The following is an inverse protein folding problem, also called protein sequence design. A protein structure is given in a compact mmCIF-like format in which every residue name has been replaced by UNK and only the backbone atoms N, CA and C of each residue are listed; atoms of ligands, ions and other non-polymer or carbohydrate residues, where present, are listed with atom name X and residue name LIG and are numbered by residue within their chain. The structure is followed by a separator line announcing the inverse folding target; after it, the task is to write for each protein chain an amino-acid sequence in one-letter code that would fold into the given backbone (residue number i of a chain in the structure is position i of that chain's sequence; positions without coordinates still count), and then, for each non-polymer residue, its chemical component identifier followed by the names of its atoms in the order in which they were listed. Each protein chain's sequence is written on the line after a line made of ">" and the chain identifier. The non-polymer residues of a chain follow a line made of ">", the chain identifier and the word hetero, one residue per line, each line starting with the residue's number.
data_IF_443741968520
#
_entry.id   IF_443741968520
#
_cell.length_a   1.000
_cell.length_b   1.000
_cell.length_c   1.000
_cell.angle_alpha   90.00
_cell.angle_beta   90.00
_cell.angle_gamma   90.00
#
_symmetry.space_group_name_H-M   'P 1'
#
loop_
_entity.id
_entity.type
_entity.pdbx_description
1 polymer ?
#
# COMPACT_ATOMS: atom_id res chain seq x y z
N UNK A 1 -13.45 -24.62 -20.27
CA UNK A 1 -12.97 -23.95 -19.11
C UNK A 1 -12.81 -22.48 -19.71
N UNK A 2 -13.17 -21.75 -18.99
CA UNK A 2 -13.01 -19.85 -19.18
C UNK A 2 -11.74 -19.58 -19.02
N UNK A 3 -10.96 -18.50 -19.80
CA UNK A 3 -9.38 -18.15 -19.76
C UNK A 3 -9.54 -17.73 -18.15
N UNK A 4 -10.26 -17.10 -17.23
CA UNK A 4 -10.31 -16.94 -15.92
C UNK A 4 -9.92 -18.04 -14.86
N UNK A 5 -11.03 -19.22 -15.53
CA UNK A 5 -10.77 -20.43 -14.55
C UNK A 5 -9.39 -21.31 -14.87
N UNK A 6 -8.92 -21.14 -15.77
CA UNK A 6 -7.30 -21.28 -16.01
C UNK A 6 -6.68 -20.78 -15.47
N UNK A 7 -6.61 -19.47 -15.49
CA UNK A 7 -5.43 -18.23 -15.15
C UNK A 7 -5.88 -18.53 -13.00
N UNK A 8 -7.27 -18.62 -12.71
CA UNK A 8 -7.53 -18.98 -10.95
C UNK A 8 -6.79 -20.66 -10.63
N UNK A 9 -7.09 -21.60 -11.80
CA UNK A 9 -6.19 -22.57 -11.09
C UNK A 9 -4.79 -22.67 -10.93
N UNK A 10 -4.16 -21.90 -12.07
CA UNK A 10 -2.57 -21.62 -11.73
C UNK A 10 -1.99 -20.43 -10.29
N UNK A 11 -2.37 -19.92 -10.13
CA UNK A 11 -2.85 -19.13 -9.02
C UNK A 11 -2.93 -19.30 -7.66
N UNK A 12 -3.97 -20.28 -7.78
CA UNK A 12 -3.56 -21.51 -6.55
C UNK A 12 -2.72 -22.33 -6.16
N UNK A 13 -1.85 -22.63 -7.26
CA UNK A 13 -0.52 -23.60 -6.93
C UNK A 13 0.80 -22.27 -6.56
N UNK A 14 0.49 -20.85 -6.73
CA UNK A 14 1.43 -20.25 -6.86
C UNK A 14 1.42 -19.62 -4.56
N UNK A 15 2.69 -20.12 -4.15
CA UNK A 15 2.44 -19.80 -2.55
C UNK A 15 2.85 -18.36 -2.36
N UNK A 16 2.11 -17.98 -1.39
CA UNK A 16 1.94 -16.61 -0.83
C UNK A 16 3.74 -16.02 -0.59
N UNK A 17 4.24 -17.25 -0.40
CA UNK A 17 5.84 -16.50 0.54
C UNK A 17 6.78 -15.97 -0.61
N UNK A 18 6.44 -16.37 -2.06
CA UNK A 18 6.82 -15.79 -3.02
C UNK A 18 6.64 -14.21 -3.26
N UNK A 19 5.40 -14.03 -2.66
CA UNK A 19 4.96 -12.35 -3.20
C UNK A 19 6.06 -11.73 -2.16
N UNK A 20 6.22 -12.45 -0.81
CA UNK A 20 6.54 -11.49 -0.15
C UNK A 20 8.58 -11.65 -0.09
N UNK A 21 9.21 -12.86 -0.85
CA UNK A 21 9.81 -12.53 -1.46
C UNK A 21 10.47 -11.69 -2.34
N UNK A 22 9.39 -11.94 -3.28
CA UNK A 22 9.31 -10.62 -4.47
C UNK A 22 9.13 -9.15 -3.96
N UNK A 23 8.48 -8.93 -2.85
CA UNK A 23 8.06 -7.65 -2.42
C UNK A 23 9.23 -7.12 -1.41
N UNK A 24 9.93 -7.90 -0.79
CA UNK A 24 11.17 -7.44 -0.57
C UNK A 24 12.46 -7.22 -1.59
N UNK A 25 12.27 -7.51 -2.42
CA UNK A 25 13.15 -7.34 -3.48
C UNK A 25 13.18 -5.41 -3.61
N UNK A 26 12.41 -4.78 -4.28
CA UNK A 26 12.88 -3.42 -4.54
C UNK A 26 13.51 -2.81 -3.48
N UNK A 27 13.33 -3.25 -2.59
CA UNK A 27 13.98 -2.43 -1.07
C UNK A 27 15.27 -2.60 -1.22
N UNK A 28 15.33 -3.75 -0.69
CA UNK A 28 16.70 -4.21 -1.14
C UNK A 28 17.66 -3.68 -2.57
N UNK A 29 16.77 -3.46 -3.06
CA UNK A 29 17.64 -3.00 -4.47
C UNK A 29 17.74 -1.82 -4.69
N UNK A 30 17.14 -0.72 -3.70
CA UNK A 30 17.06 0.71 -3.64
C UNK A 30 17.95 1.33 -2.46
N UNK A 31 17.97 0.38 -1.83
CA UNK A 31 19.17 0.36 -0.77
C UNK A 31 20.53 0.10 -1.69
N UNK A 32 20.85 -0.85 -2.54
CA UNK A 32 21.56 -1.45 -2.83
C UNK A 32 22.48 -0.33 -3.84
N UNK A 33 21.44 0.74 -4.84
CA UNK A 33 21.51 1.93 -5.27
C UNK A 33 21.58 2.76 -4.80
N UNK A 34 21.48 3.41 -3.68
CA UNK A 34 21.49 4.41 -2.50
C UNK A 34 22.93 4.11 -2.15
N UNK A 35 23.59 2.68 -2.05
CA UNK A 35 25.35 2.52 -1.82
C UNK A 35 26.34 2.66 -2.78
N UNK A 36 25.64 2.43 -4.02
CA UNK A 36 26.44 2.22 -5.18
C UNK A 36 26.37 3.64 -5.96
N UNK A 37 25.56 4.80 -5.63
CA UNK A 37 25.35 6.16 -6.49
C UNK A 37 24.38 5.73 -7.64
N UNK A 38 23.89 4.96 -7.71
CA UNK A 38 23.06 4.91 -8.48
C UNK A 38 21.23 5.41 -8.33
N UNK A 39 21.42 5.95 -6.84
CA UNK A 39 20.16 6.58 -7.11
C UNK A 39 20.63 8.26 -6.95
N UNK A 40 21.69 8.71 -7.55
CA UNK A 40 22.34 10.03 -7.85
C UNK A 40 22.62 10.74 -6.50
N UNK A 41 22.88 12.27 -6.30
CA UNK A 41 23.70 12.65 -5.77
C UNK A 41 22.93 13.32 -4.20
N UNK A 42 21.59 12.81 -4.36
CA UNK A 42 20.74 13.23 -2.81
C UNK A 42 20.18 11.48 -2.85
N UNK A 43 20.95 10.62 -2.19
CA UNK A 43 20.32 9.03 -2.35
C UNK A 43 19.19 9.24 -1.37
N UNK A 44 19.69 9.72 -0.29
CA UNK A 44 18.46 9.74 0.95
C UNK A 44 17.20 9.78 0.72
N UNK A 45 16.91 11.55 0.03
CA UNK A 45 15.99 11.65 -0.31
C UNK A 45 15.13 10.92 -1.47
N UNK A 46 16.30 10.35 -2.68
CA UNK A 46 15.52 9.42 -3.59
C UNK A 46 14.91 8.14 -3.07
N UNK A 47 15.51 7.69 -2.07
CA UNK A 47 14.85 6.36 -1.36
C UNK A 47 13.83 6.66 -0.88
N UNK A 48 13.83 7.98 -0.18
CA UNK A 48 12.45 8.04 0.55
C UNK A 48 11.23 8.13 -0.22
N UNK A 49 11.66 8.80 -1.38
CA UNK A 49 10.41 8.95 -2.71
C UNK A 49 9.60 7.68 -2.87
N UNK A 50 11.18 7.22 -4.04
CA UNK A 50 10.75 6.02 -4.53
C UNK A 50 10.17 4.65 -3.69
N UNK A 51 10.10 4.95 -2.14
CA UNK A 51 9.83 3.75 -0.87
C UNK A 51 8.45 4.53 -1.16
N UNK A 52 8.25 5.36 -0.93
CA UNK A 52 6.90 6.18 -0.35
C UNK A 52 6.03 5.91 -1.71
N UNK A 53 6.56 6.09 -3.13
CA UNK A 53 5.82 5.54 -4.63
C UNK A 53 5.37 3.92 -4.31
N UNK A 54 6.37 3.33 -4.33
CA UNK A 54 6.46 1.86 -4.21
C UNK A 54 5.27 1.42 -3.55
N UNK A 55 5.10 2.09 -2.03
CA UNK A 55 4.08 1.80 -1.13
C UNK A 55 2.75 2.36 -1.28
N UNK A 56 2.66 3.26 -2.32
CA UNK A 56 1.47 3.64 -2.82
C UNK A 56 1.27 2.27 -4.00
N UNK A 57 2.11 2.47 -4.54
CA UNK A 57 1.83 1.44 -6.09
C UNK A 57 1.09 0.12 -5.45
N UNK A 58 1.54 -0.55 -4.24
CA UNK A 58 1.02 -1.96 -4.03
C UNK A 58 -0.05 -1.58 -3.15
N UNK A 59 -0.17 -0.44 -2.48
CA UNK A 59 -1.66 -0.06 -2.25
C UNK A 59 -2.84 -0.19 -3.19
N UNK A 60 -2.66 0.35 -3.97
CA UNK A 60 -3.03 0.37 -5.42
C UNK A 60 -3.82 -1.08 -6.47
N UNK A 61 -2.64 -2.15 -5.81
CA UNK A 61 -2.78 -3.23 -6.10
C UNK A 61 -3.31 -3.88 -5.08
N UNK A 62 -3.29 -3.50 -4.37
CA UNK A 62 -4.42 -4.00 -2.73
C UNK A 62 -5.92 -3.87 -3.16
N UNK A 63 -5.89 -2.77 -3.71
CA UNK A 63 -7.14 -1.88 -3.71
C UNK A 63 -8.01 -2.32 -5.19
N UNK A 64 -7.22 -2.89 -5.95
CA UNK A 64 -7.64 -3.53 -7.12
C UNK A 64 -7.83 -4.98 -7.63
N UNK A 65 -7.34 -5.65 -6.01
CA UNK A 65 -7.98 -7.33 -5.91
C UNK A 65 -9.10 -7.43 -6.20
N UNK A 66 -10.27 -6.68 -6.04
CA UNK A 66 -11.49 -6.90 -5.58
C UNK A 66 -12.22 -6.28 -7.11
N UNK A 67 -12.04 -5.23 -7.49
CA UNK A 67 -13.00 -4.95 -8.69
C UNK A 67 -12.42 -5.84 -10.13
N UNK A 68 -10.53 -6.59 -9.87
CA UNK A 68 -10.10 -7.60 -10.66
C UNK A 68 -11.12 -8.68 -10.83
N UNK A 69 -11.34 -8.94 -9.57
CA UNK A 69 -12.20 -9.91 -9.51
C UNK A 69 -13.97 -9.89 -9.67
N UNK A 70 -14.15 -9.10 -9.50
CA UNK A 70 -15.95 -8.54 -10.19
C UNK A 70 -16.14 -8.27 -11.29
N UNK A 71 -14.92 -7.47 -12.02
CA UNK A 71 -15.19 -7.35 -13.19
C UNK A 71 -14.51 -8.75 -14.41
N UNK A 72 -13.84 -9.39 -14.21
CA UNK A 72 -12.94 -10.06 -14.96
C UNK A 72 -12.64 -11.78 -14.39
N UNK A 73 -13.42 -12.43 -13.42
CA UNK A 73 -13.28 -13.30 -12.45
C UNK A 73 -12.25 -13.64 -12.05
N UNK A 74 -10.95 -13.07 -12.29
CA UNK A 74 -9.48 -13.43 -11.51
C UNK A 74 -9.46 -13.06 -10.47
N UNK A 75 -9.19 -13.74 -9.39
CA UNK A 75 -9.22 -14.02 -8.27
C UNK A 75 -7.62 -14.16 -7.37
N UNK A 76 -7.26 -12.48 -7.37
CA UNK A 76 -6.42 -12.61 -6.68
C UNK A 76 -6.45 -12.73 -4.98
N UNK A 77 -7.33 -13.06 -4.72
CA UNK A 77 -7.77 -12.81 -2.68
C UNK A 77 -6.74 -13.42 -2.26
N UNK A 78 -6.51 -14.30 -2.22
CA UNK A 78 -5.24 -15.46 -1.61
C UNK A 78 -3.75 -14.57 -1.19
N UNK A 79 -3.91 -14.00 -2.36
CA UNK A 79 -2.51 -12.78 -2.18
C UNK A 79 -3.04 -10.96 -1.51
N UNK A 80 -3.96 -10.94 -1.26
CA UNK A 80 -4.44 -9.77 -0.69
C UNK A 80 -3.88 -9.38 0.56
N UNK A 81 -3.73 -9.88 1.86
CA UNK A 81 -3.28 -10.38 2.92
C UNK A 81 -1.75 -10.26 2.80
N UNK A 82 -1.01 -10.79 1.79
CA UNK A 82 0.63 -10.57 1.57
C UNK A 82 0.98 -8.92 1.32
N UNK A 83 -0.26 -8.60 0.30
CA UNK A 83 0.25 -7.39 -0.66
C UNK A 83 -0.27 -6.57 0.56
N UNK A 84 -1.37 -6.00 1.34
CA UNK A 84 -1.22 -5.40 2.23
C UNK A 84 -0.09 -5.42 3.81
N UNK A 85 0.10 -6.43 3.85
CA UNK A 85 1.56 -6.63 4.74
C UNK A 85 2.42 -5.87 4.08
N UNK A 86 2.89 -6.17 2.60
CA UNK A 86 3.99 -5.58 1.91
C UNK A 86 3.86 -3.89 2.37
N UNK A 87 2.54 -3.35 1.80
CA UNK A 87 2.25 -2.07 2.23
C UNK A 87 3.04 -1.61 3.27
N UNK A 88 2.21 -2.25 4.45
CA UNK A 88 2.41 -1.44 5.97
C UNK A 88 4.55 -1.96 6.03
N UNK A 89 4.90 -2.79 5.66
CA UNK A 89 6.44 -2.85 5.61
C UNK A 89 6.76 -1.47 4.53
N UNK A 90 6.80 -1.79 3.55
CA UNK A 90 7.31 -0.30 2.75
C UNK A 90 6.94 0.63 3.71
N UNK A 91 5.53 1.37 4.23
CA UNK A 91 5.90 2.41 4.98
C UNK A 91 6.59 2.68 5.96
N UNK A 92 6.77 1.50 6.45
CA UNK A 92 7.91 1.20 7.84
C UNK A 92 9.29 1.71 7.52
N UNK A 93 9.32 1.02 6.39
CA UNK A 93 10.94 1.11 5.51
C UNK A 93 11.06 2.88 5.27
N UNK A 94 9.94 3.04 4.29
CA UNK A 94 9.84 4.55 4.22
C UNK A 94 10.32 5.75 5.54
N UNK A 95 9.22 5.63 6.56
CA UNK A 95 9.66 6.24 8.10
C UNK A 95 10.77 6.34 8.36
N UNK A 96 11.59 5.06 8.17
CA UNK A 96 12.77 4.71 8.98
C UNK A 96 13.81 5.43 8.14
N UNK A 97 13.99 5.50 7.05
CA UNK A 97 14.54 6.42 6.15
C UNK A 97 14.72 7.60 6.56
N UNK A 98 13.30 8.67 6.81
CA UNK A 98 12.76 9.80 7.39
C UNK A 98 13.67 10.18 8.80
N UNK A 99 13.25 8.68 9.58
CA UNK A 99 13.70 8.89 11.06
C UNK A 99 14.76 8.82 10.99
N UNK A 100 15.92 8.00 10.82
CA UNK A 100 17.36 7.66 10.80
C UNK A 100 17.83 7.84 10.03
N UNK A 101 17.89 8.28 8.42
CA UNK A 101 18.87 8.83 7.58
C UNK A 101 18.99 9.95 6.95
N UNK A 102 17.22 10.61 7.25
CA UNK A 102 16.92 12.24 7.11
C UNK A 102 17.35 13.09 8.07
N UNK A 103 16.54 13.13 9.22
CA UNK A 103 16.29 13.71 10.27
C UNK A 103 17.68 13.92 11.21
N UNK A 104 18.28 12.52 11.44
CA UNK A 104 18.74 12.41 12.37
C UNK A 104 19.16 13.14 13.72
N UNK A 105 18.35 14.20 13.86
CA UNK A 105 18.55 15.24 14.75
C UNK A 105 16.78 14.75 15.78
N UNK A 106 16.97 14.31 16.61
CA UNK A 106 15.78 13.44 17.38
C UNK A 106 15.05 14.85 17.72
N UNK A 107 15.55 15.92 18.03
CA UNK A 107 14.78 16.69 19.24
C UNK A 107 13.80 17.54 17.81
N UNK A 108 14.26 17.18 16.58
CA UNK A 108 13.49 18.40 15.33
C UNK A 108 12.03 17.60 14.73
N UNK A 109 12.04 16.12 14.99
CA UNK A 109 11.35 15.11 15.06
C UNK A 109 9.90 15.83 14.81
N UNK A 110 9.55 16.34 16.22
CA UNK A 110 8.06 16.56 16.93
C UNK A 110 7.96 18.06 16.02
N UNK A 111 9.01 18.86 15.88
CA UNK A 111 9.20 20.44 15.01
C UNK A 111 8.53 19.62 13.65
N UNK A 112 8.83 19.06 12.96
CA UNK A 112 8.56 18.82 11.65
C UNK A 112 6.97 17.54 11.32
N UNK A 113 6.65 16.63 12.47
CA UNK A 113 5.64 16.55 12.27
C UNK A 113 4.41 17.59 12.51
N UNK A 114 4.96 18.31 13.45
CA UNK A 114 3.68 19.34 13.83
C UNK A 114 3.53 20.69 12.63
N UNK A 115 5.33 21.13 11.96
CA UNK A 115 5.23 22.04 11.01
C UNK A 115 5.13 22.06 9.56
N UNK A 116 5.24 20.90 9.48
CA UNK A 116 5.02 19.82 7.99
C UNK A 116 3.29 18.92 8.05
N UNK A 117 3.03 19.76 6.94
CA UNK A 117 1.09 19.12 7.27
C UNK A 117 1.18 17.50 6.53
N UNK A 118 2.43 17.77 5.69
CA UNK A 118 2.03 15.84 4.65
C UNK A 118 2.65 15.06 5.94
N UNK A 119 3.43 15.57 6.90
CA UNK A 119 4.61 14.39 7.63
C UNK A 119 2.92 13.89 8.55
N UNK A 120 2.35 15.11 9.35
CA UNK A 120 1.14 14.87 10.13
C UNK A 120 0.06 13.89 9.34
N UNK A 121 -0.18 13.70 8.16
CA UNK A 121 -1.14 13.18 7.05
C UNK A 121 -0.47 11.86 7.46
N UNK A 122 0.79 11.54 6.93
CA UNK A 122 1.74 9.94 6.82
C UNK A 122 1.62 9.54 7.98
N UNK A 123 2.01 10.02 8.97
CA UNK A 123 1.75 9.40 10.78
C UNK A 123 0.53 8.66 10.84
N UNK A 124 -0.84 9.96 10.54
CA UNK A 124 -2.10 9.46 10.69
C UNK A 124 -2.20 8.16 10.14
N UNK A 125 -2.00 7.94 8.51
CA UNK A 125 -2.11 6.78 7.64
C UNK A 125 -1.05 5.64 8.33
N UNK A 126 -0.19 5.88 8.60
CA UNK A 126 0.43 4.75 9.85
C UNK A 126 -0.04 4.54 10.97
N UNK A 127 -0.08 5.32 11.58
CA UNK A 127 -1.44 4.85 12.90
C UNK A 127 -2.62 3.80 12.55
N UNK A 128 -3.37 4.58 11.41
CA UNK A 128 -4.75 3.45 11.42
C UNK A 128 -4.15 2.11 10.55
N UNK A 129 -2.70 1.75 9.83
CA UNK A 129 -2.27 0.71 9.46
C UNK A 129 -2.15 -0.22 10.43
N UNK A 130 -1.58 0.23 11.20
CA UNK A 130 -0.81 -0.56 12.60
C UNK A 130 -1.87 -1.28 12.91
N UNK A 131 -3.33 -0.99 13.47
CA UNK A 131 -3.88 -2.46 13.81
C UNK A 131 -4.73 -3.11 12.73
N UNK A 132 -4.51 -2.76 11.61
CA UNK A 132 -4.80 -3.59 10.20
C UNK A 132 -3.42 -4.48 10.10
N UNK A 133 -2.30 -4.17 10.14
CA UNK A 133 -0.88 -5.05 10.17
C UNK A 133 -0.88 -5.76 11.76
N UNK A 134 -1.29 -5.77 12.48
CA UNK A 134 -1.78 -6.82 14.10
C UNK A 134 -2.71 -7.54 13.75
N UNK A 135 -3.91 -7.37 12.99
CA UNK A 135 -4.99 -8.11 12.70
C UNK A 135 -4.94 -8.81 11.51
N UNK A 136 -4.35 -8.88 10.72
CA UNK A 136 -3.32 -9.74 9.43
C UNK A 136 -3.45 -10.83 9.44
N UNK A 137 -3.93 -11.90 10.25
CA UNK A 137 -3.83 -13.01 10.94
C UNK A 137 -4.88 -14.02 11.11
N UNK A 138 -4.56 -15.25 10.54
CA UNK A 138 -6.16 -16.05 11.16
C UNK A 138 -6.33 -16.31 12.80
N UNK A 139 -5.34 -15.46 13.39
CA UNK A 139 -5.91 -15.78 15.10
C UNK A 139 -6.62 -14.44 15.25
N UNK A 140 -6.33 -13.37 14.85
CA UNK A 140 -7.23 -11.95 14.81
C UNK A 140 -8.72 -12.17 14.21
N UNK A 141 -8.39 -12.95 13.10
CA UNK A 141 -10.10 -13.52 11.95
C UNK A 141 -10.32 -13.75 12.77
N UNK A 142 -10.39 -15.33 13.69
CA UNK A 142 -11.23 -16.27 14.46
C UNK A 142 -11.65 -15.02 15.56
N UNK A 143 -10.40 -14.82 16.53
CA UNK A 143 -11.01 -13.95 17.80
C UNK A 143 -11.96 -13.03 17.61
N UNK A 144 -12.00 -12.08 16.79
CA UNK A 144 -12.98 -10.70 16.39
C UNK A 144 -14.34 -11.37 15.81
N UNK A 145 -14.42 -12.22 15.28
CA UNK A 145 -15.56 -12.74 14.54
C UNK A 145 -15.32 -12.16 12.52
N UNK A 146 -15.89 -12.62 11.49
CA UNK A 146 -15.52 -12.00 10.09
C UNK A 146 -15.96 -10.79 9.82
N UNK A 147 -17.14 -10.18 10.70
CA UNK A 147 -17.59 -8.81 10.22
C UNK A 147 -17.11 -7.98 10.79
N UNK A 148 -17.00 -8.25 12.00
CA UNK A 148 -15.55 -6.51 13.00
C UNK A 148 -14.56 -6.58 12.16
N UNK A 149 -13.86 -7.99 12.10
CA UNK A 149 -12.44 -8.13 11.01
C UNK A 149 -12.50 -7.17 9.98
N UNK A 150 -13.64 -7.34 9.26
CA UNK A 150 -14.06 -6.51 7.41
C UNK A 150 -13.95 -4.92 8.01
N UNK A 151 -15.09 -5.15 9.18
CA UNK A 151 -15.41 -3.55 9.40
C UNK A 151 -13.76 -2.83 9.98
N UNK A 152 -13.01 -3.52 10.23
CA UNK A 152 -11.63 -2.76 10.68
C UNK A 152 -11.08 -2.58 9.83
N UNK A 153 -10.98 -3.82 8.82
CA UNK A 153 -10.49 -3.31 7.59
C UNK A 153 -10.44 -2.47 6.30
N UNK A 154 -11.87 -1.95 6.83
CA UNK A 154 -12.42 -0.68 5.60
C UNK A 154 -11.39 0.41 5.79
N UNK A 155 -10.70 0.30 7.04
CA UNK A 155 -9.77 1.63 7.50
C UNK A 155 -8.68 1.98 5.90
N UNK A 156 -8.43 0.71 5.28
CA UNK A 156 -7.33 0.98 4.41
C UNK A 156 -7.68 2.03 3.28
N UNK A 157 -9.39 2.33 3.23
CA UNK A 157 -9.94 2.95 2.35
C UNK A 157 -9.70 4.66 2.50
N UNK A 158 -9.66 4.84 4.27
CA UNK A 158 -9.06 5.89 4.77
C UNK A 158 -7.67 6.32 4.54
N UNK A 159 -6.71 5.03 5.04
CA UNK A 159 -5.05 5.00 4.49
C UNK A 159 -4.62 5.19 3.07
N UNK A 160 -5.37 4.73 2.24
CA UNK A 160 -5.20 5.32 0.63
C UNK A 160 -5.13 6.37 0.50
N UNK A 161 -6.71 7.29 0.93
CA UNK A 161 -6.69 8.36 0.93
C UNK A 161 -5.89 9.46 1.33
N UNK A 162 -5.39 9.15 2.73
CA UNK A 162 -4.21 10.23 3.25
C UNK A 162 -3.24 9.83 2.58
N UNK A 163 -2.57 8.71 2.48
CA UNK A 163 -1.48 8.07 1.34
C UNK A 163 -1.44 9.06 0.05
N UNK A 164 -2.51 9.52 -0.87
CA UNK A 164 -2.55 9.66 -2.12
C UNK A 164 -2.26 11.36 -1.59
N UNK A 165 -3.21 11.56 -0.84
CA UNK A 165 -3.21 13.39 -0.02
C UNK A 165 -1.82 13.90 0.70
N UNK A 166 -1.10 12.74 1.19
CA UNK A 166 0.09 12.81 1.52
C UNK A 166 0.95 12.99 0.60
N UNK A 167 0.69 12.74 -0.71
CA UNK A 167 2.04 12.77 -1.85
C UNK A 167 1.64 14.11 -2.73
N UNK A 168 0.49 13.85 -2.84
CA UNK A 168 -0.23 15.09 -3.24
C UNK A 168 0.64 17.00 -2.50
N UNK A 169 0.25 16.87 -1.37
CA UNK A 169 0.95 18.33 -0.52
C UNK A 169 2.45 17.85 -0.92
N UNK A 170 2.99 16.97 -0.65
CA UNK A 170 4.46 16.97 -0.18
C UNK A 170 5.24 17.35 -1.41
N UNK A 171 4.77 17.13 -2.57
CA UNK A 171 5.34 17.31 -4.48
C UNK A 171 4.57 18.79 -4.27
N UNK A 172 5.17 19.84 -4.29
CA UNK A 172 5.51 21.22 -4.36
C UNK A 172 4.67 21.57 -5.96
N UNK A 173 3.94 22.45 -5.78
CA UNK A 173 3.15 22.97 -7.18
C UNK A 173 2.00 21.57 -8.01
N UNK A 174 1.58 21.90 -9.13
CA UNK A 174 0.84 21.24 -9.94
C UNK A 174 1.51 19.88 -10.50
N UNK A 175 2.20 19.05 -9.52
CA UNK A 175 2.36 17.87 -10.37
C UNK A 175 1.13 16.76 -11.19
N UNK A 176 1.74 16.37 -12.06
CA UNK A 176 0.83 15.46 -12.51
C UNK A 176 0.86 13.62 -11.76
N UNK A 177 2.26 13.71 -11.66
CA UNK A 177 2.19 12.57 -11.05
C UNK A 177 1.17 11.92 -9.79
N UNK A 178 1.35 12.93 -9.10
CA UNK A 178 0.57 12.48 -7.80
C UNK A 178 -1.11 12.72 -7.59
N UNK A 179 -1.42 13.39 -9.03
CA UNK A 179 -2.87 13.53 -8.86
C UNK A 179 -3.17 12.52 -9.40
N UNK A 180 -2.69 11.67 -11.01
CA UNK A 180 -2.50 10.21 -11.52
C UNK A 180 -3.05 9.26 -10.19
N UNK A 181 -2.07 9.25 -8.98
CA UNK A 181 -2.26 7.91 -8.13
C UNK A 181 -3.47 8.75 -7.33
N UNK A 182 -3.85 9.93 -6.90
CA UNK A 182 -4.89 9.94 -6.66
C UNK A 182 -6.66 9.87 -7.05
N UNK A 183 -6.29 10.46 -8.23
CA UNK A 183 -7.78 9.94 -9.34
C UNK A 183 -7.72 8.26 -9.22
N UNK A 184 -6.41 7.66 -9.26
CA UNK A 184 -6.64 5.73 -9.65
C UNK A 184 -7.35 5.44 -8.11
N UNK A 185 -6.92 5.82 -7.05
CA UNK A 185 -7.38 5.60 -5.91
C UNK A 185 -8.85 5.83 -5.87
N UNK A 186 -9.25 7.19 -6.09
CA UNK A 186 -10.54 7.44 -6.29
C UNK A 186 -11.20 6.83 -7.37
N UNK A 187 -11.43 6.20 -8.26
CA UNK A 187 -11.60 5.07 -9.56
C UNK A 187 -11.98 4.29 -8.66
N UNK A 188 -11.18 3.68 -7.79
CA UNK A 188 -10.95 1.98 -7.15
C UNK A 188 -11.66 2.14 -6.17
N UNK A 189 -11.94 3.44 -5.36
CA UNK A 189 -12.79 3.08 -3.95
C UNK A 189 -14.35 2.89 -4.62
N UNK A 190 -14.68 4.33 -5.77
CA UNK A 190 -15.80 4.65 -6.59
C UNK A 190 -16.26 2.80 -6.86
N UNK A 191 -15.36 2.19 -6.96
CA UNK A 191 -16.10 0.82 -7.54
C UNK A 191 -16.89 -0.05 -6.34
N UNK A 192 -16.34 0.24 -5.33
CA UNK A 192 -17.20 -0.20 -3.58
C UNK A 192 -18.68 0.04 -3.57
N UNK A 193 -18.85 1.17 -4.57
CA UNK A 193 -20.43 1.83 -4.49
C UNK A 193 -21.10 0.95 -5.46
N UNK A 194 -20.67 1.01 -6.55
CA UNK A 194 -21.37 0.49 -7.59
C UNK A 194 -21.48 -1.26 -7.43
N UNK A 195 -23.06 -1.44 -7.61
CA UNK A 195 -23.53 -2.61 -7.93
C UNK A 195 -23.83 -3.07 -8.74
N UNK A 196 -23.02 -4.05 -9.76
CA UNK A 196 -23.56 -4.38 -10.91
C UNK A 196 -24.40 -5.20 -10.83
N UNK A 197 -25.70 -5.82 -12.00
CA UNK A 197 -27.10 -6.37 -11.16
C UNK A 197 -25.84 -8.25 -11.05
N UNK A 198 -26.33 -9.15 -10.32
CA UNK A 198 -26.08 -10.36 -10.60
C UNK A 198 -26.30 -11.02 -11.48
N UNK A 199 -24.61 -11.40 -12.39
CA UNK A 199 -24.41 -12.49 -13.48
C UNK A 199 -24.76 -13.48 -12.83
N UNK A 200 -25.82 -14.01 -13.04
CA UNK A 200 -26.22 -15.12 -12.86
C UNK A 200 -25.44 -16.20 -13.83
N UNK A 201 -24.55 -16.99 -13.41
CA UNK A 201 -23.55 -17.59 -14.11
C UNK A 201 -24.62 -18.95 -14.20
N UNK A 202 -25.21 -19.18 -14.84
CA UNK A 202 -26.06 -20.60 -15.13
C UNK A 202 -24.92 -21.29 -15.40
#
# INVERSE_FOLDING_TARGET
>A
MTASQTINGQLRRVPTWLVYIAGVFPVVWFFYLGFTGGLGPEPIKALEQELGRLSLQVLIAVLAVTPLRKYTGISLLNFRRALGLLVFFYVVVHLSVWLFLDVQIWSQIWADIVKRPYITIGMAGLLLMVPLAITSNNLSMRKLGAATWRKLHKLTYVVAVLGAVHFVILRKGWQVEPLIYLTIIALLLATRYVRLPKRQFA
#
